data_IF_733483518137
#
_entry.id   IF_733483518137
#
_cell.length_a   1.000
_cell.length_b   1.000
_cell.length_c   1.000
_cell.angle_alpha   90.00
_cell.angle_beta   90.00
_cell.angle_gamma   90.00
#
_symmetry.space_group_name_H-M   'P 1'
#
loop_
_entity.id
_entity.type
_entity.pdbx_description
1 polymer ?
#
# COMPACT_ATOMS: atom_id res chain seq x y z
N UNK A 1 -39.74 -56.99 21.18
CA UNK A 1 -38.78 -56.84 20.25
C UNK A 1 -38.65 -55.14 19.97
N UNK A 2 -37.90 -54.66 20.61
CA UNK A 2 -37.71 -53.20 20.57
C UNK A 2 -37.45 -52.41 19.47
N UNK A 3 -37.59 -52.22 18.03
CA UNK A 3 -36.83 -51.73 16.99
C UNK A 3 -36.82 -50.42 17.60
N UNK A 4 -35.36 -50.18 17.21
CA UNK A 4 -34.33 -49.32 17.77
C UNK A 4 -34.13 -48.74 16.15
N UNK A 5 -35.17 -47.16 16.31
CA UNK A 5 -35.03 -46.32 14.95
C UNK A 5 -33.75 -45.80 14.44
N UNK A 6 -33.34 -45.92 13.31
CA UNK A 6 -31.72 -45.31 13.13
C UNK A 6 -31.70 -43.54 13.69
N UNK A 7 -30.85 -43.07 13.96
CA UNK A 7 -30.65 -41.40 13.48
C UNK A 7 -30.68 -41.07 12.61
N UNK A 8 -31.68 -39.79 12.34
CA UNK A 8 -31.52 -39.29 10.61
C UNK A 8 -30.36 -38.53 10.64
N UNK A 9 -29.95 -38.46 9.55
CA UNK A 9 -28.80 -37.97 9.09
C UNK A 9 -28.76 -36.42 9.47
N UNK A 10 -28.14 -35.97 10.11
CA UNK A 10 -28.28 -34.31 10.85
C UNK A 10 -27.63 -33.82 9.44
N UNK A 11 -28.55 -32.79 8.97
CA UNK A 11 -29.00 -32.10 7.68
C UNK A 11 -27.49 -30.73 8.09
N UNK A 12 -26.64 -31.13 7.45
CA UNK A 12 -25.22 -30.28 7.81
C UNK A 12 -25.09 -29.14 6.91
N UNK A 13 -26.08 -28.17 7.33
CA UNK A 13 -26.07 -26.44 7.12
C UNK A 13 -25.07 -26.41 6.32
N UNK A 14 -24.74 -25.60 5.07
CA UNK A 14 -23.93 -24.54 4.46
C UNK A 14 -22.86 -23.87 5.42
N UNK A 15 -23.23 -23.12 6.42
CA UNK A 15 -22.74 -22.93 7.51
C UNK A 15 -21.91 -23.77 7.95
N UNK A 16 -22.23 -24.98 8.79
CA UNK A 16 -21.15 -25.76 8.98
C UNK A 16 -20.16 -26.25 8.26
N UNK A 17 -20.64 -26.67 7.30
CA UNK A 17 -19.38 -26.52 6.19
C UNK A 17 -18.32 -25.78 6.22
N UNK A 18 -18.88 -24.25 5.62
CA UNK A 18 -18.13 -23.19 5.97
C UNK A 18 -17.12 -23.65 7.47
N UNK A 19 -17.76 -23.18 8.62
CA UNK A 19 -17.19 -23.48 9.84
C UNK A 19 -15.91 -24.09 9.85
N UNK A 20 -16.33 -25.20 8.97
CA UNK A 20 -15.15 -26.55 9.41
C UNK A 20 -14.24 -26.58 8.18
N UNK A 21 -14.33 -25.99 6.96
CA UNK A 21 -13.50 -25.58 6.19
C UNK A 21 -12.46 -25.03 6.85
N UNK A 22 -11.14 -25.60 6.81
CA UNK A 22 -9.70 -25.22 7.13
C UNK A 22 -8.70 -25.72 6.20
N UNK A 23 -7.95 -25.37 4.78
CA UNK A 23 -7.28 -25.95 4.29
C UNK A 23 -6.25 -25.57 4.62
N UNK A 24 -5.26 -26.81 4.20
CA UNK A 24 -3.77 -26.41 4.77
C UNK A 24 -3.18 -26.55 3.54
N UNK A 25 -2.43 -25.02 3.43
CA UNK A 25 -1.77 -24.87 2.40
C UNK A 25 -0.30 -24.43 2.64
N UNK A 26 0.85 -24.71 1.38
CA UNK A 26 2.06 -23.45 1.99
C UNK A 26 1.67 -22.50 1.76
N UNK A 27 3.28 -22.24 2.98
CA UNK A 27 3.68 -20.34 2.71
C UNK A 27 3.67 -19.65 1.28
N UNK A 28 4.37 -20.54 0.47
CA UNK A 28 4.44 -20.32 -1.12
C UNK A 28 2.88 -19.61 -1.34
N UNK A 29 2.58 -20.85 -1.36
CA UNK A 29 0.84 -20.50 -2.17
C UNK A 29 0.20 -19.24 -1.53
N UNK A 30 0.77 -19.52 -0.26
CA UNK A 30 -0.42 -18.15 0.43
C UNK A 30 0.49 -16.48 -0.12
N UNK A 31 1.62 -16.91 -0.41
CA UNK A 31 2.24 -15.41 -0.71
C UNK A 31 1.51 -15.40 -2.37
N UNK A 32 1.45 -16.50 -3.32
CA UNK A 32 1.00 -16.27 -4.06
C UNK A 32 -0.12 -15.44 -4.29
N UNK A 33 -1.59 -16.16 -3.76
CA UNK A 33 -2.47 -15.92 -3.06
C UNK A 33 -2.69 -14.34 -3.10
N UNK A 34 -1.99 -13.57 -1.92
CA UNK A 34 -1.62 -12.54 -1.14
C UNK A 34 -1.51 -11.95 -2.44
N UNK A 35 -0.12 -11.96 -3.40
CA UNK A 35 0.36 -11.32 -4.34
C UNK A 35 -0.65 -10.91 -5.61
N UNK A 36 -1.51 -12.02 -5.54
CA UNK A 36 -2.52 -11.59 -6.47
C UNK A 36 -3.65 -10.95 -6.58
N UNK A 37 -3.92 -11.47 -5.33
CA UNK A 37 -5.21 -10.15 -4.80
C UNK A 37 -4.51 -9.17 -4.70
N UNK A 38 -3.56 -8.92 -3.96
CA UNK A 38 -3.28 -7.09 -4.17
C UNK A 38 -2.73 -6.90 -5.41
N UNK A 39 -2.41 -7.60 -6.30
CA UNK A 39 -2.00 -7.45 -8.24
C UNK A 39 -3.82 -6.61 -8.92
N UNK A 40 -4.66 -7.66 -8.57
CA UNK A 40 -5.61 -7.49 -9.57
C UNK A 40 -6.30 -6.49 -8.27
N UNK A 41 -6.70 -6.77 -7.38
CA UNK A 41 -8.04 -6.26 -6.67
C UNK A 41 -7.44 -4.83 -5.88
N UNK A 42 -6.14 -4.52 -5.43
CA UNK A 42 -6.03 -3.20 -4.92
C UNK A 42 -5.14 -2.58 -5.59
N UNK A 43 -4.51 -2.43 -6.82
CA UNK A 43 -4.14 -1.65 -8.23
C UNK A 43 -4.50 -1.16 -8.78
N UNK A 44 -6.32 -0.89 -8.74
CA UNK A 44 -6.87 -0.10 -9.71
C UNK A 44 -6.35 0.79 -10.58
N UNK A 45 -5.52 1.77 -9.50
CA UNK A 45 -5.28 3.03 -10.30
C UNK A 45 -4.09 2.92 -11.28
N UNK A 46 -3.16 1.55 -10.47
CA UNK A 46 -2.01 1.32 -11.40
C UNK A 46 -2.50 0.41 -12.54
N UNK A 47 -3.11 0.20 -12.76
CA UNK A 47 -3.90 -0.54 -14.02
C UNK A 47 -4.56 0.59 -14.95
N UNK A 48 -5.69 1.35 -14.47
CA UNK A 48 -6.13 2.44 -15.00
C UNK A 48 -4.86 3.22 -15.97
N UNK A 49 -3.81 3.77 -15.12
CA UNK A 49 -2.81 4.91 -15.55
C UNK A 49 -1.65 3.89 -16.19
N UNK A 50 -1.41 2.53 -16.19
CA UNK A 50 -0.51 1.90 -16.82
C UNK A 50 -0.97 1.71 -18.25
N UNK A 51 -2.27 1.02 -18.19
CA UNK A 51 -3.05 0.37 -19.12
C UNK A 51 -3.40 1.87 -20.67
N UNK A 52 -3.41 2.93 -20.03
CA UNK A 52 -3.55 3.76 -20.81
C UNK A 52 -2.67 4.20 -21.26
N UNK A 53 -1.40 4.21 -21.21
CA UNK A 53 -0.64 4.00 -22.43
C UNK A 53 -0.23 3.11 -23.51
N UNK A 54 -1.15 1.88 -23.62
CA UNK A 54 -1.21 1.13 -24.29
C UNK A 54 -2.45 0.51 -24.27
N UNK A 55 -3.75 0.73 -24.65
CA UNK A 55 -4.90 0.66 -24.48
C UNK A 55 -5.13 -0.48 -25.21
N UNK A 56 -5.80 -1.71 -24.80
CA UNK A 56 -6.28 -2.98 -25.67
C UNK A 56 -5.94 -3.93 -26.18
N UNK A 57 -3.72 -3.47 -25.36
CA UNK A 57 -2.90 -4.13 -25.43
C UNK A 57 -2.98 -5.99 -24.25
N UNK A 58 -3.57 -6.73 -24.72
CA UNK A 58 -3.57 -8.07 -23.92
C UNK A 58 -2.28 -8.21 -23.63
N UNK A 59 -1.55 -8.64 -24.15
CA UNK A 59 -0.31 -9.12 -24.18
C UNK A 59 0.93 -7.74 -23.24
N UNK A 60 0.34 -6.84 -23.55
CA UNK A 60 0.94 -5.74 -22.24
C UNK A 60 0.46 -5.81 -20.91
N UNK A 61 -0.70 -6.18 -20.81
CA UNK A 61 -1.43 -6.19 -19.69
C UNK A 61 -1.17 -7.65 -18.60
N UNK A 62 -0.65 -8.66 -19.57
CA UNK A 62 -0.10 -10.00 -18.91
C UNK A 62 1.44 -9.68 -18.51
N UNK A 63 2.11 -9.21 -19.47
CA UNK A 63 3.24 -8.48 -18.61
C UNK A 63 3.24 -7.86 -17.67
N UNK A 64 2.46 -6.60 -17.39
CA UNK A 64 2.55 -5.68 -16.48
C UNK A 64 2.04 -6.85 -15.32
N UNK A 65 0.90 -7.85 -15.61
CA UNK A 65 0.51 -8.45 -14.19
C UNK A 65 1.31 -9.36 -13.69
N UNK A 66 2.43 -10.34 -14.44
CA UNK A 66 3.60 -10.90 -14.36
C UNK A 66 4.47 -10.15 -13.33
N UNK A 67 4.65 -8.67 -14.33
CA UNK A 67 5.53 -7.49 -13.44
C UNK A 67 5.37 -7.59 -11.91
N UNK A 68 3.71 -6.84 -11.61
CA UNK A 68 3.33 -6.96 -10.63
C UNK A 68 3.17 -7.82 -9.62
N UNK A 69 3.09 -8.96 -10.02
CA UNK A 69 3.19 -10.41 -8.84
C UNK A 69 4.16 -10.72 -8.69
N UNK A 70 4.99 -10.49 -9.63
CA UNK A 70 6.77 -10.74 -9.60
C UNK A 70 6.84 -10.00 -8.17
N UNK A 71 7.00 -8.83 -8.21
CA UNK A 71 7.39 -7.43 -7.33
C UNK A 71 6.46 -7.96 -5.93
N UNK A 72 5.40 -8.43 -5.92
CA UNK A 72 4.22 -8.73 -4.68
C UNK A 72 5.15 -10.00 -4.16
N UNK A 73 5.17 -11.11 -5.11
CA UNK A 73 5.55 -12.36 -4.34
C UNK A 73 7.48 -12.61 -3.99
N UNK A 74 7.99 -11.26 -4.67
CA UNK A 74 9.36 -11.44 -4.45
C UNK A 74 9.49 -10.79 -2.68
N UNK A 75 8.45 -9.79 -2.68
CA UNK A 75 8.52 -8.71 -1.40
C UNK A 75 8.05 -9.47 -0.42
N UNK A 76 6.83 -9.91 -0.30
CA UNK A 76 5.86 -11.14 0.68
C UNK A 76 6.92 -12.25 0.97
N UNK A 77 7.84 -12.89 -0.17
CA UNK A 77 9.07 -13.75 -0.36
C UNK A 77 9.76 -13.39 0.82
N UNK A 78 10.25 -12.44 1.04
CA UNK A 78 11.15 -12.47 1.78
C UNK A 78 10.79 -11.78 3.21
N UNK A 79 9.30 -10.87 3.19
CA UNK A 79 8.90 -10.70 4.86
C UNK A 79 8.01 -11.82 5.17
N UNK A 80 7.35 -12.31 4.33
CA UNK A 80 5.92 -13.30 5.27
C UNK A 80 7.21 -14.77 5.37
N UNK A 81 6.61 -15.14 6.66
CA UNK A 81 7.20 -16.13 7.15
C UNK A 81 6.06 -16.68 7.79
N UNK A 82 6.11 -18.26 7.81
CA UNK A 82 5.46 -19.65 8.84
C UNK A 82 4.55 -18.44 9.80
N UNK A 83 5.89 -18.34 11.19
CA UNK A 83 5.25 -16.88 12.16
C UNK A 83 4.63 -15.96 12.38
N UNK A 84 5.00 -15.25 11.34
CA UNK A 84 4.57 -13.57 11.10
C UNK A 84 3.03 -13.45 10.30
N UNK A 85 3.20 -15.01 9.43
CA UNK A 85 2.19 -14.70 8.15
C UNK A 85 1.08 -13.89 8.41
N UNK A 86 0.57 -14.53 9.41
CA UNK A 86 -0.77 -14.13 9.78
C UNK A 86 -1.08 -13.16 10.01
N UNK A 87 -0.41 -12.00 10.78
CA UNK A 87 -0.29 -11.10 11.57
C UNK A 87 0.26 -9.63 10.32
N UNK A 88 0.97 -10.47 9.96
CA UNK A 88 1.45 -8.98 9.13
C UNK A 88 0.81 -9.08 7.60
N UNK A 89 0.12 -10.02 7.32
CA UNK A 89 -0.53 -10.03 6.16
C UNK A 89 -1.79 -9.16 6.36
N UNK A 90 -2.52 -9.31 7.38
CA UNK A 90 -3.80 -8.53 8.74
C UNK A 90 -3.31 -7.48 8.45
N UNK A 91 -1.89 -7.02 8.70
CA UNK A 91 -1.82 -5.44 8.48
C UNK A 91 -1.36 -5.10 7.12
N UNK A 92 -0.77 -5.75 6.00
CA UNK A 92 -1.04 -5.35 4.85
C UNK A 92 -2.25 -5.35 4.13
N UNK A 93 -2.93 -5.84 4.71
CA UNK A 93 -4.39 -5.59 3.86
C UNK A 93 -5.17 -4.81 4.66
N UNK A 94 -5.06 -4.63 5.82
CA UNK A 94 -5.91 -3.41 5.98
C UNK A 94 -4.99 -1.78 5.97
N UNK A 95 -3.69 -1.72 6.00
CA UNK A 95 -3.31 -0.90 5.34
C UNK A 95 -3.61 -0.90 3.84
N UNK A 96 -3.20 -1.47 2.99
CA UNK A 96 -3.67 -1.43 1.47
C UNK A 96 -5.46 -0.98 1.40
N UNK A 97 -5.87 -1.64 2.24
CA UNK A 97 -7.46 -1.24 1.97
C UNK A 97 -7.58 0.71 2.36
N UNK A 98 -7.17 0.75 3.27
CA UNK A 98 -6.85 2.46 3.39
C UNK A 98 -6.05 3.38 2.68
N UNK A 99 -4.86 2.35 1.81
CA UNK A 99 -4.03 3.02 0.78
C UNK A 99 -4.72 3.26 -0.47
N UNK A 100 -5.44 2.16 -0.87
CA UNK A 100 -6.32 1.68 -2.05
C UNK A 100 -7.53 2.97 -2.24
N UNK A 101 -8.21 3.30 -1.16
CA UNK A 101 -9.88 4.49 -0.92
C UNK A 101 -9.41 5.80 -1.07
N UNK A 102 -8.00 6.06 -0.12
CA UNK A 102 -7.26 7.54 -0.53
C UNK A 102 -6.34 7.62 -1.85
N UNK A 103 -5.97 6.90 -2.37
CA UNK A 103 -5.52 6.74 -3.33
C UNK A 103 -6.73 7.37 -4.47
N UNK A 104 -7.66 5.81 -4.39
CA UNK A 104 -9.10 6.54 -5.33
C UNK A 104 -9.56 7.65 -5.57
N UNK A 105 -9.47 7.95 -3.76
CA UNK A 105 -10.72 9.21 -3.53
C UNK A 105 -10.29 10.84 -4.01
N UNK A 106 -8.35 10.85 -3.38
CA UNK A 106 -7.99 12.00 -3.73
C UNK A 106 -6.64 12.23 -4.66
N UNK A 107 -6.48 11.27 -5.60
CA UNK A 107 -5.59 10.77 -6.45
C UNK A 107 -4.55 11.15 -6.51
N UNK A 108 -4.10 10.96 -5.17
CA UNK A 108 -2.62 11.16 -4.36
C UNK A 108 -2.21 9.31 -4.56
N UNK A 109 -0.60 9.83 -4.71
CA UNK A 109 0.43 9.17 -5.07
C UNK A 109 1.00 8.88 -3.16
N UNK A 110 1.33 7.10 -2.65
CA UNK A 110 2.10 7.44 -1.56
C UNK A 110 3.51 6.96 -1.72
N UNK A 111 3.94 8.18 -1.69
CA UNK A 111 5.40 8.49 -1.75
C UNK A 111 5.99 8.76 -0.23
N UNK A 112 7.47 9.08 0.01
CA UNK A 112 7.86 8.86 1.13
C UNK A 112 7.35 10.63 1.93
N UNK A 113 7.06 11.51 1.36
CA UNK A 113 6.10 12.54 1.45
C UNK A 113 5.20 12.58 2.05
N UNK A 114 4.06 12.23 1.38
CA UNK A 114 3.06 11.65 1.76
C UNK A 114 3.18 10.71 3.11
N UNK A 115 4.32 9.77 3.43
CA UNK A 115 4.28 8.66 4.08
C UNK A 115 4.66 9.97 5.33
N UNK A 116 5.30 10.76 5.02
CA UNK A 116 6.23 11.89 6.56
C UNK A 116 4.50 12.87 6.91
N UNK A 117 3.83 13.26 6.01
CA UNK A 117 2.53 13.71 6.51
C UNK A 117 1.67 13.00 6.86
N UNK A 118 1.15 11.38 6.75
CA UNK A 118 0.32 10.86 7.45
C UNK A 118 0.91 10.60 9.14
N UNK A 119 2.74 10.49 8.90
CA UNK A 119 2.91 10.28 10.39
C UNK A 119 2.59 11.17 11.06
N UNK A 120 2.62 12.48 10.57
CA UNK A 120 3.32 14.07 11.03
C UNK A 120 1.49 14.65 11.46
N UNK A 121 0.39 13.88 10.97
CA UNK A 121 -1.04 14.40 10.72
C UNK A 121 -1.39 14.22 12.41
N UNK A 122 -2.15 15.58 12.88
CA UNK A 122 -2.63 15.40 14.11
C UNK A 122 -4.04 14.39 14.10
N UNK A 123 -4.57 14.25 15.34
CA UNK A 123 -6.12 13.78 15.14
C UNK A 123 -7.50 14.33 15.23
N UNK A 124 -7.05 15.62 14.66
CA UNK A 124 -8.40 16.42 14.31
C UNK A 124 -8.31 16.24 12.71
N UNK A 125 -7.24 16.25 12.18
CA UNK A 125 -7.03 16.37 10.57
C UNK A 125 -7.76 14.96 10.32
N UNK A 126 -6.89 13.82 11.21
CA UNK A 126 -7.38 12.47 10.32
C UNK A 126 -8.69 11.64 10.61
N UNK A 127 -9.51 12.57 11.08
CA UNK A 127 -11.21 12.50 12.29
C UNK A 127 -11.62 12.64 10.69
N UNK A 128 -11.47 13.74 10.49
CA UNK A 128 -12.22 14.54 9.01
C UNK A 128 -12.08 13.82 7.86
N UNK A 129 -10.99 13.03 7.52
CA UNK A 129 -10.64 11.75 6.34
C UNK A 129 -11.44 10.38 7.45
N UNK A 130 -12.37 10.10 7.88
CA UNK A 130 -12.55 9.12 8.28
C UNK A 130 -14.17 9.24 7.91
N UNK A 131 -14.34 8.84 6.64
CA UNK A 131 -15.75 9.10 6.42
C UNK A 131 -16.98 7.71 5.77
N UNK A 132 -17.93 7.50 6.14
CA UNK A 132 -18.77 6.31 5.84
C UNK A 132 -17.96 5.74 4.19
N UNK A 133 -17.64 6.38 3.19
CA UNK A 133 -17.48 5.75 2.08
C UNK A 133 -16.06 4.73 2.47
N UNK A 134 -15.71 4.77 3.42
CA UNK A 134 -14.62 3.50 4.02
C UNK A 134 -14.83 2.65 4.18
N UNK A 135 -15.94 2.28 4.38
CA UNK A 135 -16.46 1.06 5.61
C UNK A 135 -16.26 0.16 4.17
N UNK A 136 -17.08 0.70 3.02
CA UNK A 136 -16.90 -0.67 1.70
C UNK A 136 -15.65 -1.40 1.39
N UNK A 137 -14.38 -0.13 1.23
CA UNK A 137 -13.26 -0.59 1.05
C UNK A 137 -12.49 -1.65 2.18
N UNK A 138 -12.87 -1.15 3.49
CA UNK A 138 -12.47 -1.92 4.68
C UNK A 138 -13.26 -3.43 4.56
N UNK A 139 -14.11 -3.63 4.21
CA UNK A 139 -15.18 -4.88 4.11
C UNK A 139 -14.50 -5.67 3.05
N UNK A 140 -14.21 -5.54 2.00
CA UNK A 140 -14.34 -6.24 0.93
C UNK A 140 -12.09 -6.43 0.70
N UNK A 141 -11.89 -4.96 1.10
CA UNK A 141 -10.11 -5.71 0.84
C UNK A 141 -9.14 -5.90 2.27
N UNK A 142 -9.78 -5.74 3.20
CA UNK A 142 -9.38 -6.00 4.42
C UNK A 142 -10.07 -6.96 5.08
N UNK A 143 -11.23 -6.89 5.34
CA UNK A 143 -12.25 -8.27 6.31
C UNK A 143 -12.21 -9.46 5.48
N UNK A 144 -13.02 -9.48 4.10
CA UNK A 144 -12.88 -10.89 3.45
C UNK A 144 -11.60 -11.56 3.46
N UNK A 145 -10.57 -10.60 2.95
CA UNK A 145 -9.27 -11.55 2.85
C UNK A 145 -8.36 -11.69 4.21
N UNK A 146 -8.81 -10.73 5.39
CA UNK A 146 -8.21 -11.69 6.36
C UNK A 146 -8.95 -12.40 7.13
N UNK A 147 -10.35 -12.81 6.95
CA UNK A 147 -11.46 -13.98 7.44
C UNK A 147 -10.74 -15.20 6.81
N UNK A 148 -10.43 -15.10 5.31
CA UNK A 148 -9.56 -16.21 4.65
C UNK A 148 -8.38 -16.77 5.16
N UNK A 149 -7.59 -15.82 5.24
CA UNK A 149 -5.96 -15.95 6.16
C UNK A 149 -6.52 -16.31 7.35
N UNK A 150 -7.15 -16.13 8.57
CA UNK A 150 -7.13 -16.27 9.47
C UNK A 150 -8.02 -18.27 9.42
N UNK A 151 -8.55 -18.68 8.86
CA UNK A 151 -9.24 -19.96 8.54
C UNK A 151 -8.04 -21.23 8.26
N UNK A 152 -6.94 -20.28 7.13
CA UNK A 152 -5.84 -21.56 6.38
C UNK A 152 -4.95 -21.77 7.84
N UNK A 153 -4.63 -22.92 7.86
CA UNK A 153 -3.57 -23.38 8.33
C UNK A 153 -2.51 -23.73 7.22
N UNK A 154 -1.19 -23.13 7.56
CA UNK A 154 0.08 -23.18 7.79
C UNK A 154 0.88 -24.74 7.39
N UNK A 155 1.25 -25.55 6.59
CA UNK A 155 2.03 -26.43 6.54
C UNK A 155 3.29 -26.25 7.24
N UNK A 156 3.45 -26.96 8.27
CA UNK A 156 4.66 -27.14 8.86
C UNK A 156 5.96 -27.88 8.17
N UNK A 157 7.04 -26.97 8.05
CA UNK A 157 8.29 -27.61 7.29
C UNK A 157 9.15 -27.74 8.27
N UNK A 158 10.25 -28.37 8.28
CA UNK A 158 11.70 -28.71 8.87
C UNK A 158 12.14 -26.99 8.38
N UNK A 159 13.62 -26.39 8.87
CA UNK A 159 13.54 -25.27 8.57
C UNK A 159 14.85 -24.91 7.35
N UNK A 160 15.79 -25.94 7.16
CA UNK A 160 16.45 -26.51 5.71
C UNK A 160 15.57 -26.48 4.74
N UNK A 161 14.50 -27.29 4.57
CA UNK A 161 13.24 -27.57 3.74
C UNK A 161 12.18 -26.45 3.61
N UNK A 162 12.42 -25.44 4.38
CA UNK A 162 11.64 -23.96 4.60
C UNK A 162 12.54 -23.13 3.46
N UNK A 163 13.95 -23.03 3.80
CA UNK A 163 14.99 -22.49 3.34
C UNK A 163 15.20 -22.64 1.52
N UNK A 164 14.84 -23.66 1.44
CA UNK A 164 15.17 -24.19 -0.08
C UNK A 164 14.01 -24.13 -0.79
N UNK A 165 12.97 -24.14 -0.64
CA UNK A 165 11.58 -24.01 -0.82
C UNK A 165 12.04 -22.53 -1.31
N UNK A 166 11.73 -21.79 0.11
CA UNK A 166 11.63 -20.17 -0.19
C UNK A 166 12.71 -20.22 -1.30
N UNK A 167 13.86 -20.29 -1.61
CA UNK A 167 14.54 -20.21 -2.79
C UNK A 167 14.63 -20.03 -3.67
N UNK A 168 13.90 -21.38 -4.18
CA UNK A 168 13.53 -22.25 -5.68
C UNK A 168 12.41 -21.38 -5.58
N UNK A 169 11.13 -20.95 -4.62
CA UNK A 169 10.02 -20.12 -5.31
C UNK A 169 10.41 -18.82 -5.15
N UNK A 170 11.41 -18.46 -5.11
CA UNK A 170 11.86 -16.58 -5.12
C UNK A 170 12.50 -16.43 -6.41
N UNK A 171 13.66 -17.82 -6.93
CA UNK A 171 14.18 -18.15 -8.17
C UNK A 171 12.64 -18.10 -9.08
N UNK A 172 12.06 -18.77 -8.87
CA UNK A 172 11.01 -18.78 -9.88
C UNK A 172 10.06 -17.93 -10.31
N UNK A 173 9.83 -17.33 -9.53
CA UNK A 173 8.90 -15.85 -9.39
C UNK A 173 10.09 -15.12 -10.36
N UNK A 174 11.01 -14.98 -10.24
CA UNK A 174 12.15 -13.93 -10.87
C UNK A 174 12.00 -14.20 -12.59
N UNK A 175 12.34 -16.00 -12.36
CA UNK A 175 12.18 -16.29 -13.97
C UNK A 175 10.67 -16.04 -14.33
N UNK A 176 9.34 -16.52 -13.88
CA UNK A 176 8.12 -16.41 -14.24
C UNK A 176 8.15 -14.87 -14.65
N UNK A 177 7.91 -14.00 -13.35
CA UNK A 177 8.10 -12.27 -13.97
C UNK A 177 9.27 -12.16 -15.25
N UNK A 178 9.92 -12.11 -15.10
CA UNK A 178 11.07 -11.97 -16.00
C UNK A 178 10.76 -12.14 -17.78
N UNK A 179 10.27 -13.19 -17.49
CA UNK A 179 9.60 -13.62 -19.14
C UNK A 179 8.89 -13.28 -19.29
N UNK A 180 7.66 -12.81 -18.41
CA UNK A 180 6.46 -12.27 -18.77
C UNK A 180 6.75 -11.37 -18.94
N UNK A 181 7.28 -10.07 -18.40
CA UNK A 181 7.83 -8.43 -18.71
C UNK A 181 8.49 -8.77 -19.72
N UNK A 182 9.42 -9.58 -20.53
CA UNK A 182 10.52 -9.52 -21.60
C UNK A 182 9.50 -9.72 -22.80
N UNK A 183 8.08 -10.78 -22.65
CA UNK A 183 7.08 -10.62 -23.52
C UNK A 183 6.42 -9.16 -24.24
N UNK A 184 6.50 -8.15 -23.57
CA UNK A 184 6.31 -6.97 -23.75
C UNK A 184 7.32 -5.81 -23.83
N UNK A 185 8.70 -6.02 -23.19
CA UNK A 185 10.15 -5.44 -22.59
C UNK A 185 9.81 -4.10 -23.14
N UNK A 186 9.59 -3.79 -24.37
CA UNK A 186 9.47 -1.95 -24.93
C UNK A 186 8.69 -1.44 -24.51
N UNK A 187 7.29 -1.84 -24.28
CA UNK A 187 6.36 -1.12 -23.35
C UNK A 187 6.55 -0.97 -22.06
N UNK A 188 6.92 -2.18 -21.30
CA UNK A 188 7.15 -2.12 -20.15
C UNK A 188 8.20 -0.81 -19.22
N UNK A 189 9.52 -1.15 -20.45
CA UNK A 189 10.34 -0.22 -20.17
C UNK A 189 10.19 1.31 -21.02
N UNK A 190 9.40 1.58 -21.61
CA UNK A 190 8.40 2.79 -21.89
C UNK A 190 8.27 3.26 -20.40
N UNK A 191 7.15 2.50 -20.03
CA UNK A 191 6.18 2.96 -18.99
C UNK A 191 7.35 3.07 -17.62
N UNK A 192 7.84 2.68 -17.28
CA UNK A 192 8.85 2.67 -16.33
C UNK A 192 9.88 3.93 -16.66
N UNK A 193 10.16 4.18 -17.65
CA UNK A 193 11.13 5.37 -17.92
C UNK A 193 10.36 6.68 -18.12
N UNK A 194 8.85 6.65 -19.01
CA UNK A 194 8.42 7.81 -18.93
C UNK A 194 7.16 8.52 -17.92
N UNK A 195 7.24 7.25 -17.00
CA UNK A 195 5.52 7.15 -16.60
C UNK A 195 6.02 6.97 -15.16
N UNK A 196 7.44 7.35 -14.26
CA UNK A 196 7.59 7.07 -12.63
C UNK A 196 6.99 7.02 -11.98
N UNK A 197 6.00 7.91 -12.01
CA UNK A 197 4.96 7.99 -10.63
C UNK A 197 4.22 6.54 -10.74
N UNK A 198 3.67 5.99 -11.78
CA UNK A 198 2.98 4.62 -11.83
C UNK A 198 3.73 3.96 -10.87
N UNK A 199 4.57 3.38 -10.58
CA UNK A 199 5.73 3.15 -9.57
C UNK A 199 5.16 3.11 -8.11
N UNK A 200 4.53 4.31 -7.52
CA UNK A 200 4.03 4.95 -6.48
C UNK A 200 2.55 4.35 -6.50
N UNK A 201 1.93 3.91 -6.98
CA UNK A 201 0.36 3.37 -6.96
C UNK A 201 0.49 1.93 -6.61
N UNK A 202 1.66 1.14 -6.72
CA UNK A 202 1.81 -0.13 -6.63
C UNK A 202 1.64 -0.37 -5.34
N UNK A 203 0.34 -0.72 -4.60
CA UNK A 203 0.48 -1.33 -3.02
C UNK A 203 0.59 -2.31 -3.16
N UNK A 204 0.98 -3.31 -1.65
CA UNK A 204 1.61 -2.63 -0.84
C UNK A 204 3.39 -1.62 -1.23
N UNK A 205 3.39 -2.04 -2.36
CA UNK A 205 5.22 -2.05 -2.40
C UNK A 205 5.48 -0.49 -2.14
N UNK A 206 4.58 0.46 -2.64
CA UNK A 206 4.81 1.92 -2.57
C UNK A 206 4.95 2.01 -0.80
N UNK A 207 4.23 2.47 -0.49
CA UNK A 207 4.20 2.76 1.03
C UNK A 207 5.18 2.05 1.60
N UNK A 208 5.61 0.70 1.70
CA UNK A 208 6.81 -0.16 2.28
C UNK A 208 7.89 0.60 1.68
N UNK A 209 8.43 0.83 0.52
CA UNK A 209 9.55 1.62 0.17
C UNK A 209 9.36 2.96 0.76
N UNK A 210 7.87 3.99 0.92
CA UNK A 210 8.06 4.68 1.43
C UNK A 210 8.65 4.90 3.01
N UNK A 211 8.04 3.71 4.13
CA UNK A 211 8.19 3.43 5.12
C UNK A 211 10.03 3.26 5.26
N UNK A 212 10.84 2.14 4.62
CA UNK A 212 11.76 2.61 4.52
C UNK A 212 12.69 3.35 4.41
N UNK A 213 12.63 4.62 3.72
CA UNK A 213 12.96 5.55 3.32
C UNK A 213 13.06 6.74 4.58
N UNK A 214 11.70 6.64 5.00
CA UNK A 214 11.32 7.37 6.57
C UNK A 214 12.22 6.84 7.56
N UNK A 215 12.60 5.77 7.38
CA UNK A 215 13.48 4.94 8.61
C UNK A 215 14.73 5.19 8.08
N UNK A 216 15.16 5.05 7.32
CA UNK A 216 16.64 4.80 7.08
C UNK A 216 17.06 6.63 6.62
N UNK A 217 16.46 7.45 6.12
CA UNK A 217 17.30 8.69 5.90
C UNK A 217 16.47 9.11 7.58
N UNK A 218 16.98 9.07 8.57
CA UNK A 218 17.75 9.88 9.13
C UNK A 218 17.49 10.97 9.14
N UNK A 219 16.60 11.90 9.30
CA UNK A 219 16.66 13.62 8.73
C UNK A 219 17.88 14.03 8.79
N UNK A 220 19.10 14.71 7.91
CA UNK A 220 20.16 15.27 7.87
C UNK A 220 20.26 16.44 8.68
N UNK A 221 19.20 17.29 8.53
CA UNK A 221 18.92 17.84 9.66
C UNK A 221 18.94 17.89 11.02
N UNK A 222 18.32 16.80 11.85
CA UNK A 222 17.87 16.83 13.35
C UNK A 222 18.68 16.53 13.94
N UNK A 223 20.45 16.00 13.59
CA UNK A 223 21.27 15.79 14.01
C UNK A 223 22.62 17.01 13.87
N UNK A 224 22.41 17.98 13.03
CA UNK A 224 23.17 19.00 12.47
C UNK A 224 23.19 19.77 13.66
N UNK A 225 24.49 20.57 13.70
CA UNK A 225 24.47 21.67 14.97
C UNK A 225 23.70 22.74 14.21
N UNK A 226 22.76 23.61 14.75
CA UNK A 226 21.98 24.55 14.59
C UNK A 226 22.47 25.78 14.26
N UNK A 227 23.18 26.41 13.05
CA UNK A 227 23.62 27.38 12.52
C UNK A 227 23.48 28.61 12.83
N UNK A 228 23.69 29.56 13.63
CA UNK A 228 23.56 30.64 13.83
C UNK A 228 23.26 31.38 12.30
N UNK A 229 21.90 32.25 12.43
CA UNK A 229 21.76 32.71 11.65
C UNK A 229 21.78 34.26 11.32
N UNK A 230 22.20 35.27 10.79
CA UNK A 230 21.92 36.85 11.35
C UNK A 230 22.43 37.56 12.38
N UNK A 231 23.99 36.81 12.68
CA UNK A 231 24.38 36.93 13.68
C UNK A 231 25.07 39.00 13.76
N UNK A 232 25.14 39.37 12.43
CA UNK A 232 25.47 40.45 12.31
C UNK A 232 23.93 41.46 12.14
N UNK A 233 22.88 40.84 12.43
CA UNK A 233 21.36 41.89 11.92
C UNK A 233 21.28 42.79 13.00
N UNK A 234 21.37 43.40 12.55
CA UNK A 234 20.99 45.02 13.99
C UNK A 234 19.67 45.57 13.40
N UNK A 235 19.24 45.97 15.05
CA UNK A 235 17.83 46.86 14.81
C UNK A 235 18.16 48.00 14.34
N UNK A 236 17.27 48.30 13.22
CA UNK A 236 17.23 49.72 12.56
C UNK A 236 16.74 50.90 13.86
N UNK A 237 17.64 52.25 14.00
CA UNK A 237 17.35 52.90 15.02
C UNK A 237 15.72 53.68 14.72
N UNK A 238 15.05 53.91 15.50
CA UNK A 238 13.68 54.73 14.88
C UNK A 238 14.11 55.79 15.73
N UNK A 239 13.22 57.12 14.56
CA UNK A 239 13.04 58.37 15.66
C UNK A 239 12.36 58.58 16.98
N UNK A 240 12.80 59.16 17.93
CA UNK A 240 12.04 59.72 18.96
C UNK A 240 11.13 60.27 18.42
N UNK A 241 9.88 59.75 19.62
CA UNK A 241 8.63 60.10 19.27
C UNK A 241 7.82 58.67 17.90
N UNK A 242 8.22 58.33 17.27
CA UNK A 242 7.67 57.68 16.52
C UNK A 242 6.90 56.57 16.62
N UNK A 243 5.79 56.66 15.93
CA UNK A 243 4.55 55.47 16.63
C UNK A 243 4.72 54.03 16.32
N UNK A 244 4.50 52.80 17.16
CA UNK A 244 4.55 51.82 17.35
C UNK A 244 4.68 51.09 15.73
N UNK A 245 5.66 50.20 15.18
CA UNK A 245 5.16 49.30 13.70
C UNK A 245 4.81 47.86 14.17
N UNK A 246 3.43 47.64 14.21
CA UNK A 246 2.56 46.28 13.88
C UNK A 246 3.07 45.51 12.97
N UNK A 247 3.53 44.53 12.69
CA UNK A 247 3.82 43.92 11.40
C UNK A 247 2.80 42.22 11.72
N UNK A 248 1.84 42.38 10.73
CA UNK A 248 1.01 41.29 10.83
C UNK A 248 1.32 40.46 9.70
N UNK A 249 1.59 38.64 9.87
CA UNK A 249 1.58 37.85 8.75
C UNK A 249 0.67 37.10 8.72
N UNK A 250 -0.24 36.70 7.86
CA UNK A 250 -1.32 36.25 7.52
C UNK A 250 -0.39 34.95 6.96
N UNK A 251 -0.12 33.96 7.10
CA UNK A 251 0.13 32.70 6.60
C UNK A 251 -1.05 31.95 6.36
N UNK A 252 -1.46 31.50 4.92
CA UNK A 252 -2.65 30.57 4.43
C UNK A 252 -1.86 29.06 4.73
N UNK A 253 -3.23 28.36 4.75
CA UNK A 253 -2.62 26.80 4.38
C UNK A 253 -3.02 26.00 2.94
N UNK A 254 -4.08 26.46 3.01
CA UNK A 254 -4.77 25.96 1.12
C UNK A 254 -5.45 26.82 -0.11
N UNK A 255 -5.07 27.70 0.48
CA UNK A 255 -5.69 28.99 -0.17
C UNK A 255 -4.96 28.74 -2.05
N UNK A 256 -5.77 28.62 -3.05
CA UNK A 256 -4.64 28.69 -4.08
C UNK A 256 -5.20 29.78 -4.99
N UNK A 257 -4.14 30.52 -5.64
CA UNK A 257 -4.33 31.72 -6.84
C UNK A 257 -5.32 31.50 -7.63
N UNK A 258 -5.72 30.47 -8.29
CA UNK A 258 -6.49 30.18 -8.94
C UNK A 258 -8.05 30.79 -8.52
N UNK A 259 -8.19 30.77 -7.00
CA UNK A 259 -9.74 30.62 -7.03
C UNK A 259 -10.11 32.26 -6.23
N UNK A 260 -8.89 33.11 -6.32
CA UNK A 260 -8.96 34.07 -5.59
C UNK A 260 -9.34 35.16 -6.57
N UNK A 261 -10.23 35.96 -5.46
CA UNK A 261 -11.09 36.73 -6.31
C UNK A 261 -10.42 37.93 -7.26
N UNK A 262 -9.28 38.54 -6.45
CA UNK A 262 -8.77 39.78 -6.67
C UNK A 262 -7.62 39.60 -7.95
N UNK A 263 -7.46 37.68 -8.25
CA UNK A 263 -7.00 37.25 -9.65
C UNK A 263 -7.91 37.18 -11.01
N UNK A 264 -9.23 37.87 -10.72
CA UNK A 264 -10.09 37.45 -11.31
C UNK A 264 -11.02 35.88 -11.78
N UNK A 265 -10.76 35.76 -10.64
CA UNK A 265 -11.80 33.85 -10.69
C UNK A 265 -13.53 34.57 -10.70
N UNK A 266 -13.60 33.62 -11.80
CA UNK A 266 -15.38 33.96 -12.48
C UNK A 266 -15.83 33.31 -11.17
#
# INVERSE_FOLDING_TARGET
MNAVSPPLPASTTAFARLRRWRPEITTETLILLASAFFALVCNGLFWRDAMATNPGSVLFALSLFALLMGVHALLLGLLVWRWNAKVLLTVLFVTTAFATHYMNSFNVYLDADMLRNVLATDQKESRELMTPALLLPLLGYALVPCVLLWRVRLRRRGWGRTLLWRLLFLVGVVVVAGAGTLASFQNVSALMRNHREVRYLATPVNYLIALKQNLVTSNPIKNQPKLPLGTDAKATPRAAGSRPRLLVLVVSETVRAQNWGLNGYD
#
